data_IF_103558556990
#
_entry.id   IF_103558556990
#
_cell.length_a   1.000
_cell.length_b   1.000
_cell.length_c   1.000
_cell.angle_alpha   90.00
_cell.angle_beta   90.00
_cell.angle_gamma   90.00
#
_symmetry.space_group_name_H-M   'P 1'
#
loop_
_entity.id
_entity.type
_entity.pdbx_description
1 polymer ?
#
# COMPACT_ATOMS: atom_id res chain seq x y z
N UNK A 1 35.31 26.04 21.74
CA UNK A 1 35.40 24.55 21.80
C UNK A 1 34.19 24.69 22.57
N UNK A 2 32.58 24.35 21.85
CA UNK A 2 31.41 23.32 21.36
C UNK A 2 31.03 22.75 22.78
N UNK A 3 29.94 22.59 22.64
CA UNK A 3 28.66 22.52 22.21
C UNK A 3 27.54 22.85 22.72
N UNK A 4 26.31 23.34 21.73
CA UNK A 4 25.00 23.57 22.08
C UNK A 4 24.38 22.39 21.65
N UNK A 5 23.73 21.25 22.27
CA UNK A 5 23.45 20.16 21.83
C UNK A 5 21.89 20.66 22.12
N UNK A 6 21.39 21.02 20.39
CA UNK A 6 19.86 20.96 20.25
C UNK A 6 18.90 19.86 20.51
N UNK A 7 18.24 19.62 21.23
CA UNK A 7 17.12 18.80 21.66
C UNK A 7 16.49 19.00 20.17
N UNK A 8 16.54 18.18 19.43
CA UNK A 8 15.38 17.77 18.60
C UNK A 8 14.86 16.57 19.10
N UNK A 9 13.55 17.10 19.88
CA UNK A 9 12.23 16.22 19.80
C UNK A 9 12.09 15.82 18.34
N UNK A 10 12.47 14.60 18.01
CA UNK A 10 11.92 13.79 17.30
C UNK A 10 10.40 13.46 17.04
N UNK A 11 9.63 14.69 16.69
CA UNK A 11 8.03 14.08 16.42
C UNK A 11 8.04 13.32 15.87
N UNK A 12 7.45 11.83 16.26
CA UNK A 12 7.15 11.03 15.07
C UNK A 12 5.44 11.62 14.58
N UNK A 13 5.39 12.20 13.37
CA UNK A 13 4.43 12.34 12.64
C UNK A 13 4.34 10.76 12.04
N UNK A 14 2.97 10.16 12.45
CA UNK A 14 2.84 9.14 11.60
C UNK A 14 2.53 9.19 10.14
N UNK A 15 3.13 9.02 8.79
CA UNK A 15 2.77 9.37 7.65
C UNK A 15 2.15 8.51 7.50
N UNK A 16 1.03 9.05 7.49
CA UNK A 16 -0.79 8.23 6.83
C UNK A 16 -0.14 9.25 5.50
N UNK A 17 0.72 8.53 4.28
CA UNK A 17 0.32 8.49 3.60
C UNK A 17 -1.04 8.01 2.60
N UNK A 18 -2.02 8.64 2.52
CA UNK A 18 -3.14 8.03 1.73
C UNK A 18 -2.48 8.37 0.34
N UNK A 19 -1.50 7.72 -0.10
CA UNK A 19 -0.54 7.97 -1.57
C UNK A 19 -1.65 7.89 -2.68
N UNK A 20 -2.59 8.40 -3.03
CA UNK A 20 -3.21 8.52 -4.54
C UNK A 20 -2.16 8.39 -5.12
N UNK A 21 -2.52 7.09 -6.13
CA UNK A 21 -1.74 6.68 -7.12
C UNK A 21 -1.02 7.76 -8.32
N UNK A 22 0.04 8.44 -8.29
CA UNK A 22 0.12 9.54 -8.95
C UNK A 22 0.36 9.02 -10.25
N UNK A 23 -0.59 8.79 -11.75
CA UNK A 23 -0.60 8.04 -12.93
C UNK A 23 0.55 8.55 -13.36
N UNK A 24 1.57 7.46 -13.13
CA UNK A 24 2.68 6.69 -13.24
C UNK A 24 2.30 5.49 -13.90
N UNK A 25 2.81 5.27 -15.40
CA UNK A 25 2.62 3.90 -16.06
C UNK A 25 2.88 2.79 -15.22
N UNK A 26 2.39 2.12 -14.34
CA UNK A 26 2.63 1.26 -13.07
C UNK A 26 4.01 0.17 -14.01
N UNK A 27 5.32 0.21 -13.32
CA UNK A 27 6.15 -0.73 -13.72
C UNK A 27 5.81 -2.06 -13.73
N UNK A 28 6.45 -2.96 -14.84
CA UNK A 28 6.07 -4.34 -14.26
C UNK A 28 5.86 -4.75 -13.33
N UNK A 29 7.13 -4.96 -12.32
CA UNK A 29 7.08 -5.09 -10.95
C UNK A 29 5.69 -4.43 -9.47
N UNK A 30 5.17 -3.28 -10.37
CA UNK A 30 4.45 -2.56 -9.65
C UNK A 30 3.24 -3.10 -9.48
N UNK A 31 2.97 -3.32 -11.01
CA UNK A 31 2.19 -4.53 -11.42
C UNK A 31 1.24 -5.68 -10.61
N UNK A 32 3.02 -6.68 -10.30
CA UNK A 32 2.42 -7.88 -9.77
C UNK A 32 2.72 -7.83 -8.24
N UNK A 33 2.90 -6.34 -7.60
CA UNK A 33 2.65 -5.99 -6.33
C UNK A 33 1.29 -6.10 -5.90
N UNK A 34 0.20 -5.08 -6.65
CA UNK A 34 -0.95 -4.84 -7.22
C UNK A 34 -1.83 -6.06 -7.09
N UNK A 35 -1.35 -7.07 -8.19
CA UNK A 35 -2.15 -8.47 -8.29
C UNK A 35 -1.98 -9.01 -6.84
N UNK A 36 -0.66 -8.84 -6.40
CA UNK A 36 -0.65 -9.78 -4.74
C UNK A 36 -1.46 -9.74 -4.09
N UNK A 37 -0.83 -8.30 -3.82
CA UNK A 37 -2.22 -7.66 -3.05
C UNK A 37 -3.76 -7.70 -2.64
N UNK A 38 -3.84 -7.48 -4.15
CA UNK A 38 -5.21 -7.88 -4.81
C UNK A 38 -5.41 -8.96 -4.09
N UNK A 39 -4.98 -10.00 -4.37
CA UNK A 39 -5.15 -11.56 -4.49
C UNK A 39 -5.98 -11.91 -2.80
N UNK A 40 -4.43 -11.06 -1.77
CA UNK A 40 -4.41 -11.24 -0.41
C UNK A 40 -5.97 -10.51 0.35
N UNK A 41 -6.23 -9.46 -0.67
CA UNK A 41 -7.78 -9.13 -0.34
C UNK A 41 -8.60 -9.60 -0.69
N UNK A 42 -9.14 -10.33 -1.64
CA UNK A 42 -9.81 -10.99 -2.21
C UNK A 42 -10.10 -12.37 -1.02
N UNK A 43 -8.93 -13.25 -0.76
CA UNK A 43 -8.93 -14.46 0.30
C UNK A 43 -9.48 -13.43 1.69
N UNK A 44 -8.75 -12.30 2.21
CA UNK A 44 -9.21 -11.87 3.71
C UNK A 44 -10.42 -11.33 4.21
N UNK A 45 -11.28 -10.72 2.40
CA UNK A 45 -12.61 -10.41 2.47
C UNK A 45 -13.61 -11.44 2.57
N UNK A 46 -13.41 -12.90 1.74
CA UNK A 46 -14.12 -14.16 1.61
C UNK A 46 -13.90 -14.71 3.23
N UNK A 47 -12.75 -14.95 4.14
CA UNK A 47 -12.76 -15.20 5.50
C UNK A 47 -13.41 -14.44 6.26
N UNK A 48 -13.17 -13.02 6.21
CA UNK A 48 -14.87 -12.24 7.25
C UNK A 48 -16.22 -12.46 6.69
N UNK A 49 -16.25 -12.85 5.57
CA UNK A 49 -17.43 -12.66 5.37
C UNK A 49 -18.41 -11.33 4.41
N UNK A 50 -16.79 -10.96 3.94
CA UNK A 50 -17.15 -9.69 3.30
C UNK A 50 -16.84 -9.60 1.69
N UNK A 51 -17.84 -8.74 1.10
CA UNK A 51 -17.60 -8.64 -0.09
C UNK A 51 -16.88 -7.85 -0.56
N UNK A 52 -16.11 -8.49 -1.92
CA UNK A 52 -14.60 -7.76 -2.62
C UNK A 52 -15.37 -7.57 -3.39
N UNK A 53 -14.69 -6.21 -3.74
CA UNK A 53 -14.99 -5.06 -4.42
C UNK A 53 -14.72 -5.70 -6.52
N UNK A 54 -15.32 -6.04 -7.29
CA UNK A 54 -15.53 -6.76 -8.10
C UNK A 54 -13.88 -5.94 -8.96
N UNK A 55 -13.69 -4.74 -8.56
CA UNK A 55 -12.24 -4.40 -9.44
C UNK A 55 -11.21 -4.77 -8.07
N UNK A 56 -11.06 -5.24 -7.66
CA UNK A 56 -10.07 -5.98 -7.17
C UNK A 56 -9.89 -7.24 -6.82
N UNK A 57 -11.44 -8.32 -7.66
CA UNK A 57 -11.37 -9.12 -8.17
C UNK A 57 -11.08 -9.68 -9.25
N UNK A 58 -10.96 -8.55 -10.16
CA UNK A 58 -10.63 -8.50 -11.47
C UNK A 58 -8.94 -8.46 -11.69
N UNK A 59 -8.29 -7.60 -10.88
CA UNK A 59 -7.07 -7.47 -10.77
C UNK A 59 -6.44 -8.24 -9.94
N UNK A 60 -7.16 -9.12 -9.06
CA UNK A 60 -6.26 -10.57 -8.81
C UNK A 60 -5.88 -11.84 -9.20
N UNK A 61 -7.12 -11.97 -10.28
CA UNK A 61 -7.24 -12.45 -11.75
C UNK A 61 -6.40 -12.79 -13.02
N UNK A 62 -5.27 -11.23 -12.39
CA UNK A 62 -4.06 -10.78 -13.85
C UNK A 62 -3.32 -11.86 -13.84
N UNK A 63 -2.30 -12.16 -15.07
CA UNK A 63 -1.14 -12.66 -14.39
C UNK A 63 0.16 -11.95 -13.83
N UNK A 64 0.88 -12.07 -13.57
CA UNK A 64 1.89 -11.85 -12.71
C UNK A 64 3.48 -12.12 -13.50
#
# INVERSE_FOLDING_TARGET
MSAASSEHRYVHTPRSTTAKPAKKKATPAEHRVQVAAARLRVTLDERLGRETPAKTKALAKEPI
#
